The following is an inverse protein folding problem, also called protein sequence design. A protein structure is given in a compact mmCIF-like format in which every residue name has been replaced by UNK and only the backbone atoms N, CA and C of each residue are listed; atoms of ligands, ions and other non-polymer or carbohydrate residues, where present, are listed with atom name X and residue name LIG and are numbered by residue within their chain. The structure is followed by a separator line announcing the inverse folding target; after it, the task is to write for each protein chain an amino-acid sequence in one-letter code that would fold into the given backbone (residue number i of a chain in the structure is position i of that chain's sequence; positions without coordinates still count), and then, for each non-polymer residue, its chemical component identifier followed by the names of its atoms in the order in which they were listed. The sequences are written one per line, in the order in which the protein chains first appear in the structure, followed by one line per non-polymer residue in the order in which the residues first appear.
data_IF_746438504445
#
_entry.id   IF_746438504445
#
_cell.length_a   1.000
_cell.length_b   1.000
_cell.length_c   1.000
_cell.angle_alpha   90.00
_cell.angle_beta   90.00
_cell.angle_gamma   90.00
#
_symmetry.space_group_name_H-M   'P 1'
#
loop_
_entity.id
_entity.type
_entity.pdbx_description
1 polymer ?
#
# COMPACT_ATOMS: atom_id res chain seq x y z
N UNK A 1 2.71 -2.94 1.34
CA UNK A 1 3.93 -2.81 0.30
C UNK A 1 4.99 -2.32 1.05
N UNK A 2 6.33 -2.78 0.63
CA UNK A 2 7.70 -2.64 1.32
C UNK A 2 8.03 -1.12 0.92
N UNK A 3 8.25 -0.64 2.09
CA UNK A 3 8.69 1.46 1.91
C UNK A 3 9.54 1.36 0.92
N UNK A 4 10.37 0.61 0.61
CA UNK A 4 11.66 1.00 -0.02
C UNK A 4 11.48 0.96 -1.40
N UNK A 5 10.45 0.34 -2.04
CA UNK A 5 9.74 0.50 -3.10
C UNK A 5 9.12 1.47 -4.02
N UNK A 6 10.30 2.84 -4.07
CA UNK A 6 9.67 3.82 -4.13
C UNK A 6 9.09 3.94 -5.80
N UNK A 7 8.99 2.95 -7.04
CA UNK A 7 8.65 2.88 -7.57
C UNK A 7 6.59 2.50 -7.64
N UNK A 8 6.64 1.29 -7.21
CA UNK A 8 4.98 1.14 -6.65
C UNK A 8 4.37 1.99 -5.98
N UNK A 9 5.17 3.02 -5.19
CA UNK A 9 4.47 3.70 -4.09
C UNK A 9 4.51 5.17 -5.15
N UNK A 10 4.79 4.92 -6.14
CA UNK A 10 4.72 5.96 -6.95
C UNK A 10 3.49 6.09 -8.21
N UNK A 11 3.74 4.60 -8.30
CA UNK A 11 2.53 4.20 -9.52
C UNK A 11 1.01 4.16 -8.43
N UNK A 12 1.18 3.50 -7.62
CA UNK A 12 -0.11 3.73 -6.65
C UNK A 12 -1.00 5.06 -5.90
N UNK A 13 0.19 6.00 -5.92
CA UNK A 13 -0.80 7.43 -5.50
C UNK A 13 -0.93 8.22 -7.15
N UNK A 14 -0.58 7.63 -8.08
CA UNK A 14 -0.85 7.79 -9.27
C UNK A 14 -2.33 7.22 -9.72
N UNK A 15 -2.49 6.00 -9.34
CA UNK A 15 -3.41 5.56 -8.90
C UNK A 15 -4.74 6.15 -8.35
N UNK A 16 -4.54 6.81 -7.72
CA UNK A 16 -5.47 7.51 -6.72
C UNK A 16 -5.18 6.73 -5.01
N UNK A 17 -4.41 6.06 -4.99
CA UNK A 17 -4.37 5.50 -3.19
C UNK A 17 -2.91 5.81 -2.44
N UNK A 18 -4.34 6.10 -1.06
CA UNK A 18 -3.41 6.65 -0.08
C UNK A 18 -2.18 6.37 0.50
N UNK A 19 -1.11 6.52 0.92
CA UNK A 19 -0.20 5.84 2.33
C UNK A 19 -1.00 6.34 3.62
N UNK A 20 -1.47 5.29 4.00
CA UNK A 20 -2.44 5.13 5.70
C UNK A 20 -1.45 5.05 7.06
N UNK A 21 -0.56 4.25 6.32
CA UNK A 21 -0.01 3.87 7.60
C UNK A 21 1.42 3.16 7.34
N UNK A 22 2.17 2.25 8.61
CA UNK A 22 3.21 1.55 8.34
C UNK A 22 3.07 0.50 9.20
N UNK A 23 3.04 -1.05 8.71
CA UNK A 23 3.33 -1.80 9.61
C UNK A 23 4.36 -2.36 9.79
N UNK A 24 4.99 -2.12 11.09
CA UNK A 24 6.30 -2.71 11.16
C UNK A 24 6.24 -3.79 11.10
N UNK A 25 7.69 -4.71 10.75
CA UNK A 25 8.23 -5.97 10.37
C UNK A 25 6.72 -7.00 9.79
N UNK A 26 6.09 -6.67 9.28
CA UNK A 26 4.75 -6.95 8.72
C UNK A 26 4.90 -8.29 7.79
N UNK A 27 6.06 -8.01 6.86
CA UNK A 27 6.26 -8.72 5.50
C UNK A 27 7.69 -9.31 5.89
N UNK A 28 7.61 -10.32 5.10
CA UNK A 28 9.05 -11.06 5.33
C UNK A 28 9.78 -11.42 3.74
N UNK A 29 10.77 -11.01 3.37
CA UNK A 29 11.36 -11.34 1.74
C UNK A 29 12.70 -11.38 1.96
N UNK A 30 12.81 -12.86 1.35
CA UNK A 30 13.95 -13.32 1.64
C UNK A 30 14.69 -13.37 3.17
N UNK A 31 13.56 -13.92 3.79
CA UNK A 31 13.98 -14.53 5.26
C UNK A 31 14.11 -13.27 6.41
N UNK A 32 13.87 -11.86 5.84
CA UNK A 32 14.16 -11.17 6.78
C UNK A 32 12.48 -9.81 6.75
N UNK A 33 12.18 -9.94 8.13
CA UNK A 33 11.15 -9.44 8.27
C UNK A 33 11.19 -7.98 8.15
N UNK A 34 10.30 -7.19 7.73
CA UNK A 34 10.34 -5.78 6.98
C UNK A 34 9.00 -5.22 7.22
N UNK A 35 9.23 -4.07 6.80
CA UNK A 35 7.52 -3.04 7.30
C UNK A 35 7.56 -2.93 6.08
N UNK A 36 5.36 -2.72 6.06
CA UNK A 36 5.01 -2.98 5.43
C UNK A 36 4.03 -1.22 4.84
N UNK A 37 4.16 -0.73 4.23
CA UNK A 37 3.29 0.67 4.10
C UNK A 37 2.04 0.05 3.54
N UNK A 38 1.28 0.78 4.00
CA UNK A 38 -0.10 0.41 4.25
C UNK A 38 -0.89 1.33 3.07
N UNK A 39 -1.87 0.88 1.78
CA UNK A 39 -2.27 1.77 1.15
C UNK A 39 -3.86 1.53 1.44
N UNK A 40 -4.67 2.61 0.81
CA UNK A 40 -5.85 2.88 1.16
C UNK A 40 -6.49 3.50 -0.64
N UNK A 41 -7.58 2.64 -1.37
CA UNK A 41 -8.88 3.58 -2.49
C UNK A 41 -10.32 3.64 -1.90
N UNK A 42 -10.68 4.87 -2.07
CA UNK A 42 -12.03 4.32 -1.61
C UNK A 42 -12.69 3.97 -2.77
N UNK A 43 -13.07 3.08 -3.13
CA UNK A 43 -13.59 2.56 -4.60
C UNK A 43 -15.53 3.49 -4.56
N UNK A 44 -16.06 3.63 -5.39
CA UNK A 44 -17.44 4.40 -5.85
C UNK A 44 -18.66 3.00 -5.23
N UNK A 45 -19.07 3.53 -4.18
CA UNK A 45 -20.23 2.98 -4.14
C UNK A 45 -20.93 2.20 -5.44
N UNK A 46 -21.19 1.18 -5.79
CA UNK A 46 -21.99 0.45 -6.64
C UNK A 46 -23.19 1.30 -6.49
N UNK A 47 -23.97 1.73 -7.60
CA UNK A 47 -25.44 2.59 -7.63
C UNK A 47 -26.25 1.00 -6.80
N UNK A 48 -26.79 1.36 -6.02
CA UNK A 48 -27.83 0.82 -5.11
C UNK A 48 -29.01 1.61 -6.39
N UNK A 49 -29.34 0.27 -7.07
CA UNK A 49 -30.75 0.29 -7.74
C UNK A 49 -31.66 0.60 -7.04
#
# INVERSE_FOLDING_TARGET
MFPENAASRALLKGLGFEEIGLHRRHGQLDGRWRDCVIVEQLLKKSATE
#
